data_IF_793575392316
#
_entry.id   IF_793575392316
#
_cell.length_a   1.000
_cell.length_b   1.000
_cell.length_c   1.000
_cell.angle_alpha   90.00
_cell.angle_beta   90.00
_cell.angle_gamma   90.00
#
_symmetry.space_group_name_H-M   'P 1'
#
loop_
_entity.id
_entity.type
_entity.pdbx_description
1 polymer ?
#
# COMPACT_ATOMS: atom_id res chain seq x y z
N UNK A 1 15.88 7.56 -15.36
CA UNK A 1 14.77 7.04 -14.77
C UNK A 1 14.58 6.55 -13.13
N UNK A 2 13.70 7.28 -12.32
CA UNK A 2 13.36 6.98 -11.04
C UNK A 2 12.67 5.19 -10.78
N UNK A 3 13.37 4.23 -10.20
CA UNK A 3 13.33 2.91 -9.90
C UNK A 3 13.01 3.42 -8.27
N UNK A 4 11.94 3.58 -8.03
CA UNK A 4 12.14 3.62 -6.59
C UNK A 4 11.97 2.04 -6.03
N UNK A 5 12.81 2.05 -5.54
CA UNK A 5 12.75 0.45 -4.82
C UNK A 5 10.48 0.30 -4.15
N UNK A 6 10.38 -0.95 -5.05
CA UNK A 6 9.40 -1.47 -4.19
C UNK A 6 9.39 -2.16 -3.13
N UNK A 7 8.38 -1.72 -2.06
CA UNK A 7 8.52 -2.32 -0.52
C UNK A 7 7.96 -3.44 -0.55
N UNK A 8 7.91 -4.11 0.46
CA UNK A 8 7.81 -5.98 0.37
C UNK A 8 6.08 -5.81 0.45
N UNK A 9 5.66 -4.40 1.12
CA UNK A 9 4.16 -4.32 1.25
C UNK A 9 3.43 -4.04 0.00
N UNK A 10 4.04 -3.13 -1.14
CA UNK A 10 3.65 -3.18 -2.27
C UNK A 10 3.56 -4.36 -2.85
N UNK A 11 4.79 -5.17 -2.92
CA UNK A 11 5.08 -6.33 -3.32
C UNK A 11 3.91 -7.34 -3.01
N UNK A 12 3.61 -7.31 -2.00
CA UNK A 12 2.12 -7.85 -1.16
C UNK A 12 0.97 -7.38 -1.93
N UNK A 13 0.37 -6.05 -2.23
CA UNK A 13 -0.46 -5.97 -3.05
C UNK A 13 -0.39 -6.33 -4.37
N UNK A 14 0.63 -6.41 -5.11
CA UNK A 14 1.08 -6.99 -6.73
C UNK A 14 0.34 -8.56 -6.72
N UNK A 15 0.92 -9.01 -5.42
CA UNK A 15 0.57 -10.52 -5.57
C UNK A 15 -0.97 -10.83 -5.26
N UNK A 16 -1.73 -10.49 -4.15
CA UNK A 16 -3.02 -10.43 -4.38
C UNK A 16 -3.75 -10.19 -5.29
N UNK A 17 -3.48 -9.03 -5.84
CA UNK A 17 -4.51 -8.61 -7.22
C UNK A 17 -4.63 -9.38 -8.63
N UNK A 18 -2.74 -9.91 -8.58
CA UNK A 18 -2.86 -11.16 -9.38
C UNK A 18 -3.81 -12.31 -8.93
N UNK A 19 -3.23 -12.72 -8.16
CA UNK A 19 -4.27 -13.59 -7.56
C UNK A 19 -5.77 -13.91 -7.65
N UNK A 20 -6.27 -12.47 -7.19
CA UNK A 20 -7.98 -12.28 -7.60
C UNK A 20 -7.68 -12.15 -8.94
N UNK A 21 -7.17 -11.51 -9.71
CA UNK A 21 -7.51 -11.69 -11.61
C UNK A 21 -7.82 -13.40 -11.59
N UNK A 22 -6.34 -14.10 -11.09
CA UNK A 22 -6.82 -15.78 -11.39
C UNK A 22 -8.04 -16.68 -10.88
N UNK A 23 -8.48 -16.10 -9.88
CA UNK A 23 -9.22 -16.83 -8.90
C UNK A 23 -10.70 -16.58 -9.39
N UNK A 24 -10.71 -15.75 -9.63
CA UNK A 24 -12.06 -15.05 -10.83
C UNK A 24 -12.91 -15.96 -11.01
N UNK A 25 -13.96 -16.54 -10.86
CA UNK A 25 -14.97 -15.77 -10.03
C UNK A 25 -15.09 -16.05 -8.75
N UNK A 26 -14.30 -17.61 -8.61
CA UNK A 26 -15.09 -18.80 -7.51
C UNK A 26 -14.04 -18.23 -6.05
N UNK A 27 -13.17 -17.43 -5.83
CA UNK A 27 -12.24 -17.17 -4.85
C UNK A 27 -12.03 -15.40 -4.57
N UNK A 28 -13.45 -15.06 -4.73
CA UNK A 28 -13.64 -13.14 -4.70
C UNK A 28 -13.20 -12.79 -3.48
N UNK A 29 -14.42 -12.99 -2.23
CA UNK A 29 -14.78 -12.35 -1.19
C UNK A 29 -13.56 -12.06 -0.53
N UNK A 30 -13.11 -13.26 0.06
CA UNK A 30 -11.88 -13.59 0.47
C UNK A 30 -10.70 -12.45 0.44
N UNK A 31 -10.14 -12.48 -1.14
CA UNK A 31 -8.93 -11.43 -1.73
C UNK A 31 -9.60 -10.47 -1.69
N UNK A 32 -10.54 -10.18 -1.99
CA UNK A 32 -11.20 -8.40 -1.46
C UNK A 32 -11.09 -8.10 -0.14
N UNK A 33 -11.25 -8.30 0.29
CA UNK A 33 -11.19 -7.86 2.04
C UNK A 33 -9.49 -7.95 1.98
N UNK A 34 -8.66 -8.92 2.18
CA UNK A 34 -7.41 -9.12 1.89
C UNK A 34 -6.39 -7.74 1.17
N UNK A 35 -6.60 -7.59 0.25
CA UNK A 35 -6.96 -6.11 -0.72
C UNK A 35 -6.68 -4.99 -0.13
N UNK A 36 -7.90 -4.89 0.42
CA UNK A 36 -8.54 -3.46 1.11
C UNK A 36 -7.40 -3.48 2.46
N UNK A 37 -7.50 -4.49 2.87
CA UNK A 37 -6.49 -3.78 4.00
C UNK A 37 -4.70 -3.70 4.02
N UNK A 38 -4.36 -4.54 2.93
CA UNK A 38 -3.34 -4.19 2.44
C UNK A 38 -3.00 -2.76 1.88
N UNK A 39 -3.96 -2.47 1.31
CA UNK A 39 -4.08 -1.42 0.43
C UNK A 39 -4.25 0.08 1.72
N UNK A 40 -4.75 -0.47 2.64
CA UNK A 40 -5.37 0.94 3.45
C UNK A 40 -4.12 0.75 4.82
N UNK A 41 -3.22 -0.08 4.95
CA UNK A 41 -1.78 0.14 5.47
C UNK A 41 -0.89 0.79 4.76
N UNK A 42 -0.70 0.40 3.61
CA UNK A 42 0.11 1.55 2.24
C UNK A 42 -0.56 2.92 2.44
N UNK A 43 -1.47 3.20 2.55
CA UNK A 43 -2.29 4.54 2.51
C UNK A 43 -1.82 5.20 3.76
N UNK A 44 -2.06 4.66 5.15
CA UNK A 44 -1.49 5.13 6.15
C UNK A 44 -0.12 5.41 6.73
N UNK A 45 0.68 4.40 6.05
CA UNK A 45 1.66 4.81 5.97
C UNK A 45 2.31 5.76 5.52
N UNK A 46 1.56 6.07 4.47
CA UNK A 46 1.95 7.60 3.00
C UNK A 46 1.20 8.79 4.16
N UNK A 47 0.20 8.71 4.87
CA UNK A 47 -0.37 9.22 5.47
C UNK A 47 0.60 10.15 6.80
N UNK A 48 1.04 9.14 7.54
CA UNK A 48 2.34 8.77 8.43
C UNK A 48 3.25 9.79 8.19
N UNK A 49 3.83 9.25 6.77
CA UNK A 49 4.93 9.97 6.63
C UNK A 49 4.97 11.38 5.76
N UNK A 50 3.83 12.16 5.62
CA UNK A 50 3.56 13.06 5.33
C UNK A 50 3.45 14.16 6.12
N UNK A 51 2.78 13.78 7.51
CA UNK A 51 2.86 14.29 8.55
C UNK A 51 4.34 14.67 8.97
N UNK A 52 5.30 13.90 8.85
CA UNK A 52 6.35 13.93 9.37
C UNK A 52 7.34 14.99 8.62
N UNK A 53 6.47 15.27 7.39
CA UNK A 53 7.47 16.11 6.56
C UNK A 53 6.93 17.56 6.86
N UNK A 54 5.93 17.66 7.28
CA UNK A 54 5.31 19.03 7.67
C UNK A 54 5.95 19.37 9.07
N UNK A 55 5.89 18.51 10.17
CA UNK A 55 6.12 18.87 11.45
C UNK A 55 7.59 19.38 11.35
N UNK A 56 8.57 18.96 10.80
CA UNK A 56 10.19 18.60 10.67
C UNK A 56 10.67 20.50 9.88
N UNK A 57 9.54 21.37 9.10
CA UNK A 57 9.71 22.49 8.24
C UNK A 57 9.41 23.84 9.13
N UNK A 58 8.94 23.31 10.40
CA UNK A 58 8.56 24.49 11.38
C UNK A 58 9.28 24.72 12.19
N UNK A 59 10.29 24.24 12.62
CA UNK A 59 10.86 24.41 13.90
C UNK A 59 12.80 25.06 13.55
N UNK A 60 12.58 26.33 12.71
CA UNK A 60 14.00 26.78 12.50
C UNK A 60 13.13 27.97 11.80
N UNK A 61 12.98 29.41 12.97
CA UNK A 61 12.85 30.56 13.17
C UNK A 61 14.62 31.16 14.02
#
# INVERSE_FOLDING_TARGET
MITKDISDKEWELIALLRNYRRAYPNGARMLEAEIQDVLDELMDIQYRESEETEENNTESE
#
